data_IF_287244945822
#
_entry.id   IF_287244945822
#
_cell.length_a   1.000
_cell.length_b   1.000
_cell.length_c   1.000
_cell.angle_alpha   90.00
_cell.angle_beta   90.00
_cell.angle_gamma   90.00
#
_symmetry.space_group_name_H-M   'P 1'
#
loop_
_entity.id
_entity.type
_entity.pdbx_description
1 polymer ?
#
# COMPACT_ATOMS: atom_id res chain seq x y z
N UNK A 1 -6.45 18.26 12.08
CA UNK A 1 -7.55 17.78 11.12
C UNK A 1 -7.19 16.43 11.37
N UNK A 2 -8.24 15.39 11.91
CA UNK A 2 -8.05 14.00 11.88
C UNK A 2 -8.20 13.49 10.23
N UNK A 3 -6.70 12.47 10.21
CA UNK A 3 -6.46 11.94 9.64
C UNK A 3 -7.37 11.07 8.80
N UNK A 4 -8.00 11.06 7.30
CA UNK A 4 -8.70 10.52 6.92
C UNK A 4 -8.89 8.95 6.39
N UNK A 5 -9.13 7.87 6.94
CA UNK A 5 -9.04 6.60 6.49
C UNK A 5 -10.36 6.20 5.77
N UNK A 6 -10.09 5.48 4.22
CA UNK A 6 -11.29 5.51 3.97
C UNK A 6 -12.00 3.45 3.49
N UNK A 7 -13.11 3.76 4.10
CA UNK A 7 -13.42 2.14 4.43
C UNK A 7 -13.68 1.36 3.49
N UNK A 8 -13.35 1.73 2.06
CA UNK A 8 -13.24 0.76 1.31
C UNK A 8 -12.21 1.66 0.07
N UNK A 9 -10.98 0.69 -0.12
CA UNK A 9 -9.84 1.19 -1.03
C UNK A 9 -10.51 0.44 -2.91
N UNK A 10 -10.32 0.68 -3.40
CA UNK A 10 -10.11 0.37 -5.03
C UNK A 10 -9.18 0.28 -5.67
N UNK A 11 -8.50 -0.22 -6.02
CA UNK A 11 -6.84 -0.36 -6.84
C UNK A 11 -6.97 -0.38 -8.15
N UNK A 12 -6.79 0.20 -9.38
CA UNK A 12 -6.64 -0.28 -10.40
C UNK A 12 -4.80 -0.26 -10.90
N UNK A 13 -4.01 -1.38 -11.38
CA UNK A 13 -2.89 -1.54 -11.73
C UNK A 13 -2.76 -1.33 -13.64
N UNK A 14 -1.97 -0.18 -14.06
CA UNK A 14 -2.17 -0.23 -15.31
C UNK A 14 -0.26 -0.12 -15.89
N UNK A 15 -0.54 -0.28 -16.88
CA UNK A 15 0.89 -0.16 -17.53
C UNK A 15 0.54 1.20 -18.41
N UNK A 16 -0.22 1.74 -19.02
CA UNK A 16 -0.99 2.96 -19.31
C UNK A 16 0.35 4.17 -18.13
N UNK A 17 0.67 5.23 -19.25
CA UNK A 17 1.64 6.35 -18.09
C UNK A 17 0.71 7.00 -16.84
N UNK A 18 0.45 7.46 -16.47
CA UNK A 18 0.15 8.61 -15.18
C UNK A 18 -0.82 9.49 -16.02
N UNK A 19 -0.24 10.07 -17.20
CA UNK A 19 -0.58 11.29 -18.22
C UNK A 19 -2.23 10.31 -19.36
N UNK A 20 -1.66 9.32 -19.51
CA UNK A 20 -2.71 8.63 -19.74
C UNK A 20 -3.94 7.82 -19.11
N UNK A 21 -3.10 7.05 -18.32
CA UNK A 21 -4.43 6.63 -17.33
C UNK A 21 -5.35 7.99 -16.50
N UNK A 22 -4.60 8.97 -16.05
CA UNK A 22 -5.26 10.13 -15.73
C UNK A 22 -6.05 11.71 -16.35
N UNK A 23 -6.05 10.51 -17.99
CA UNK A 23 -6.65 11.71 -18.84
C UNK A 23 -8.18 10.99 -19.22
N UNK A 24 -8.73 9.74 -18.91
CA UNK A 24 -10.01 9.50 -18.53
C UNK A 24 -10.76 8.68 -17.31
N UNK A 25 -9.02 7.90 -17.47
CA UNK A 25 -9.81 6.51 -16.23
C UNK A 25 -10.18 6.88 -14.40
N UNK A 26 -9.53 8.00 -14.06
CA UNK A 26 -9.66 7.90 -12.87
C UNK A 26 -11.29 8.76 -12.79
N UNK A 27 -11.38 9.79 -13.68
CA UNK A 27 -13.02 10.32 -13.61
C UNK A 27 -14.05 9.41 -14.01
N UNK A 28 -13.81 8.20 -14.89
CA UNK A 28 -14.82 7.31 -15.40
C UNK A 28 -15.13 6.90 -13.81
N UNK A 29 -14.22 6.42 -13.52
CA UNK A 29 -14.52 5.22 -11.89
C UNK A 29 -14.95 6.62 -10.82
N UNK A 30 -14.53 8.00 -10.98
CA UNK A 30 -14.96 8.69 -9.88
C UNK A 30 -16.57 8.86 -9.85
N UNK A 31 -17.29 8.65 -11.38
CA UNK A 31 -18.58 9.03 -11.45
C UNK A 31 -19.55 8.06 -10.95
N UNK A 32 -19.19 6.98 -10.70
CA UNK A 32 -19.42 5.38 -9.90
C UNK A 32 -20.39 6.04 -8.53
N UNK A 33 -21.45 5.17 -8.54
CA UNK A 33 -21.98 5.49 -6.97
C UNK A 33 -20.88 5.07 -6.07
N UNK A 34 -21.00 5.55 -4.60
CA UNK A 34 -20.35 5.34 -3.30
C UNK A 34 -18.60 5.85 -3.78
N UNK A 35 -18.02 6.21 -5.33
CA UNK A 35 -16.29 6.74 -4.84
C UNK A 35 -16.52 8.27 -4.73
N UNK A 36 -15.37 8.39 -3.53
CA UNK A 36 -15.41 10.07 -3.11
C UNK A 36 -14.22 10.73 -3.26
N UNK A 37 -13.34 10.08 -3.80
CA UNK A 37 -11.98 10.76 -4.23
C UNK A 37 -10.86 9.44 -5.23
N UNK A 38 -10.66 10.32 -6.31
CA UNK A 38 -9.48 9.23 -6.97
C UNK A 38 -7.98 10.07 -7.08
N UNK A 39 -7.45 9.00 -7.22
CA UNK A 39 -6.13 9.36 -6.82
C UNK A 39 -5.20 8.28 -8.34
N UNK A 40 -4.42 8.98 -8.83
CA UNK A 40 -3.33 8.40 -9.40
C UNK A 40 -2.04 8.42 -9.10
N UNK A 41 -1.05 7.64 -9.49
CA UNK A 41 0.47 7.44 -8.85
C UNK A 41 1.28 6.66 -10.17
N UNK A 42 2.10 7.37 -9.94
CA UNK A 42 3.39 6.95 -10.71
C UNK A 42 4.19 5.81 -10.01
N UNK A 43 4.41 5.02 -10.61
CA UNK A 43 5.41 3.79 -10.13
C UNK A 43 6.63 4.21 -10.15
N UNK A 44 7.63 4.28 -8.89
CA UNK A 44 8.60 4.92 -8.88
C UNK A 44 9.71 4.25 -9.14
N UNK A 45 9.51 2.71 -9.19
CA UNK A 45 10.19 1.56 -9.67
C UNK A 45 9.77 0.71 -9.95
N UNK A 46 9.37 0.60 -11.68
CA UNK A 46 8.44 -0.04 -12.24
C UNK A 46 9.31 -1.68 -12.49
N UNK A 47 10.24 -1.79 -12.59
CA UNK A 47 11.27 -3.16 -12.68
C UNK A 47 12.19 -3.12 -11.27
N UNK A 48 11.08 -3.36 -9.99
CA UNK A 48 12.17 -2.74 -8.12
C UNK A 48 12.89 -4.55 -8.24
N UNK A 49 14.66 -4.74 -8.00
CA UNK A 49 14.75 -6.06 -7.94
C UNK A 49 16.09 -6.43 -6.49
N UNK A 50 15.84 -4.74 -6.01
CA UNK A 50 16.57 -4.52 -5.01
C UNK A 50 16.59 -5.12 -3.97
N UNK A 51 15.28 -6.14 -3.58
CA UNK A 51 14.87 -7.02 -2.64
C UNK A 51 14.52 -8.32 -2.78
N UNK A 52 14.91 -8.90 -3.81
CA UNK A 52 15.50 -10.34 -4.37
C UNK A 52 16.65 -11.07 -4.24
N UNK A 53 16.26 -12.34 -3.08
CA UNK A 53 15.18 -13.12 -3.21
C UNK A 53 14.02 -13.08 -2.43
N UNK A 54 13.60 -12.09 -1.37
CA UNK A 54 12.80 -12.16 -0.18
C UNK A 54 11.64 -12.19 -0.55
N UNK A 55 11.21 -11.06 -2.09
CA UNK A 55 9.99 -11.11 -2.56
C UNK A 55 9.65 -11.92 -3.97
N UNK A 56 8.47 -13.03 -3.41
CA UNK A 56 7.68 -13.25 -4.73
C UNK A 56 6.52 -12.48 -5.52
N UNK A 57 6.90 -11.70 -5.92
CA UNK A 57 6.31 -10.41 -7.12
C UNK A 57 5.76 -11.62 -7.74
N UNK A 58 3.84 -12.02 -7.26
CA UNK A 58 3.12 -12.42 -7.57
C UNK A 58 2.17 -11.76 -9.17
N UNK A 59 2.60 -10.21 -8.61
CA UNK A 59 1.42 -8.80 -9.48
C UNK A 59 2.79 -8.70 -10.08
N UNK A 60 2.58 -8.89 -11.87
CA UNK A 60 3.77 -8.55 -12.62
C UNK A 60 3.85 -7.16 -12.38
N UNK A 61 4.44 -6.33 -13.03
CA UNK A 61 4.92 -4.52 -12.69
C UNK A 61 3.77 -3.91 -13.56
N UNK A 62 3.51 -2.94 -13.09
CA UNK A 62 2.57 -1.80 -13.93
C UNK A 62 3.16 -0.32 -13.88
N UNK A 63 2.62 0.34 -14.43
CA UNK A 63 3.41 1.98 -14.30
C UNK A 63 2.41 2.73 -13.54
N UNK A 64 1.35 2.73 -13.74
CA UNK A 64 0.54 3.51 -12.83
C UNK A 64 -0.57 2.79 -11.93
N UNK A 65 -0.50 3.17 -10.72
CA UNK A 65 -1.48 2.93 -9.40
C UNK A 65 -3.01 3.71 -9.58
N UNK A 66 -3.75 3.74 -9.96
CA UNK A 66 -5.44 4.21 -9.69
C UNK A 66 -5.80 3.69 -8.47
N UNK A 67 -6.09 4.91 -7.17
CA UNK A 67 -6.64 4.52 -5.94
C UNK A 67 -7.56 4.98 -5.52
N UNK A 68 -9.12 4.61 -5.10
CA UNK A 68 -10.08 4.84 -5.36
C UNK A 68 -10.66 4.94 -3.94
N UNK A 69 -10.88 5.70 -3.07
CA UNK A 69 -11.67 6.12 -1.83
C UNK A 69 -13.28 6.07 -2.05
N UNK A 70 -14.09 5.06 -1.45
CA UNK A 70 -15.20 4.53 -1.51
C UNK A 70 -15.95 4.11 -0.36
N UNK A 71 -17.12 4.61 -0.26
CA UNK A 71 -18.54 4.13 0.77
C UNK A 71 -18.33 2.60 0.75
N UNK A 72 -18.81 1.86 2.02
CA UNK A 72 -18.99 0.51 2.06
C UNK A 72 -19.81 -0.26 1.46
N UNK A 73 -20.63 0.38 -0.15
CA UNK A 73 -21.56 -0.18 -0.90
C UNK A 73 -21.28 0.43 -1.96
N UNK A 74 -19.81 0.43 -2.10
CA UNK A 74 -19.30 0.42 -3.55
C UNK A 74 -19.33 -0.98 -4.25
N UNK A 75 -19.78 -1.05 -5.48
CA UNK A 75 -19.87 -2.18 -5.87
C UNK A 75 -18.87 -1.74 -7.62
N UNK A 76 -17.60 -3.06 -7.32
CA UNK A 76 -16.49 -2.33 -8.29
C UNK A 76 -17.21 -2.57 -9.84
N UNK A 77 -17.04 -1.62 -11.02
CA UNK A 77 -17.32 -1.79 -11.75
C UNK A 77 -16.47 -3.00 -12.69
N UNK A 78 -16.96 -3.58 -13.84
CA UNK A 78 -15.87 -4.35 -14.10
C UNK A 78 -14.34 -3.73 -15.24
N UNK A 79 -13.69 -4.33 -15.07
CA UNK A 79 -12.36 -4.13 -15.19
C UNK A 79 -11.56 -3.83 -16.85
N UNK A 80 -11.60 -2.86 -17.35
CA UNK A 80 -11.21 -3.28 -18.80
C UNK A 80 -9.92 -3.56 -18.71
N UNK A 81 -9.86 -4.00 -20.17
CA UNK A 81 -9.01 -4.75 -20.91
C UNK A 81 -7.33 -3.67 -20.57
N UNK A 82 -6.53 -4.99 -20.20
CA UNK A 82 -4.80 -4.32 -19.81
C UNK A 82 -5.16 -3.03 -18.60
N UNK A 83 -6.25 -3.28 -17.77
CA UNK A 83 -5.76 -3.07 -16.21
C UNK A 83 -6.35 -4.16 -14.96
N UNK A 84 -5.98 -4.56 -14.48
CA UNK A 84 -5.96 -5.22 -13.10
C UNK A 84 -6.37 -4.54 -11.79
N UNK A 85 -7.32 -5.02 -11.28
CA UNK A 85 -7.81 -4.50 -9.81
C UNK A 85 -8.15 -5.52 -9.07
N UNK A 86 -8.21 -4.41 -7.61
CA UNK A 86 -8.31 -5.19 -6.61
C UNK A 86 -9.37 -3.88 -5.05
N UNK A 87 -9.91 -4.95 -4.90
CA UNK A 87 -10.63 -4.08 -3.77
C UNK A 87 -10.79 -4.40 -2.60
N UNK A 88 -10.02 -3.87 -1.39
CA UNK A 88 -10.01 -3.75 -0.06
C UNK A 88 -10.72 -3.21 0.52
N UNK A 89 -11.39 -3.38 1.51
CA UNK A 89 -11.69 -2.78 3.01
C UNK A 89 -10.81 -2.28 3.94
N UNK A 90 -10.95 -1.16 4.52
CA UNK A 90 -10.36 -1.36 6.02
C UNK A 90 -10.16 -2.63 7.23
N UNK A 91 -9.20 -2.75 7.40
CA UNK A 91 -9.01 -3.44 8.25
C UNK A 91 -9.18 -2.98 9.67
N UNK A 92 -10.19 -3.92 10.41
CA UNK A 92 -10.38 -3.82 11.59
C UNK A 92 -10.02 -3.13 13.05
N UNK A 93 -8.45 -2.56 12.72
CA UNK A 93 -7.56 -2.26 13.49
C UNK A 93 -7.15 -0.13 12.82
N UNK A 94 -6.66 0.19 14.18
CA UNK A 94 -6.43 1.68 13.87
C UNK A 94 -5.19 1.86 12.74
N UNK A 95 -5.05 2.97 11.67
CA UNK A 95 -3.82 2.95 11.18
C UNK A 95 -2.76 3.87 12.15
N UNK A 96 -1.37 3.38 11.81
CA UNK A 96 -0.12 3.25 12.84
C UNK A 96 0.24 4.72 12.33
N UNK A 97 0.49 5.61 13.19
CA UNK A 97 1.39 6.83 12.93
C UNK A 97 -0.04 8.14 12.06
N UNK A 98 0.46 9.17 11.89
CA UNK A 98 -0.47 9.95 11.45
C UNK A 98 -0.07 11.11 10.34
N UNK A 99 -0.68 11.63 9.45
CA UNK A 99 -0.04 13.14 8.31
C UNK A 99 -0.89 14.56 9.33
N UNK A 100 -0.86 14.20 10.33
CA UNK A 100 -1.15 15.91 10.59
C UNK A 100 -2.20 16.35 10.18
N UNK A 101 -3.24 15.79 9.34
CA UNK A 101 -4.11 16.83 8.19
C UNK A 101 -3.33 17.15 6.91
N UNK A 102 -2.18 16.84 6.84
CA UNK A 102 -0.75 16.53 5.86
C UNK A 102 -1.53 16.00 4.25
N UNK A 103 -1.37 16.19 3.08
CA UNK A 103 -1.64 15.45 1.98
C UNK A 103 -0.74 14.71 1.66
N UNK A 104 -1.46 13.25 1.37
CA UNK A 104 -0.43 12.43 1.19
C UNK A 104 0.58 12.57 -0.15
N UNK A 105 1.40 12.55 -0.67
CA UNK A 105 2.30 12.62 -1.69
C UNK A 105 2.50 11.85 -2.40
N UNK A 106 3.61 10.87 -1.72
CA UNK A 106 3.91 9.75 -1.54
C UNK A 106 3.30 8.74 -1.54
N UNK A 107 3.85 7.26 -1.15
CA UNK A 107 3.17 6.30 -0.86
C UNK A 107 4.07 5.11 -0.84
N UNK A 108 4.39 4.25 -0.08
CA UNK A 108 4.37 2.65 -0.64
C UNK A 108 3.42 1.50 -0.09
N UNK A 109 2.84 0.91 -1.41
CA UNK A 109 2.38 -0.20 -1.50
C UNK A 109 2.63 -1.71 -1.04
N UNK A 110 2.15 -1.79 0.20
CA UNK A 110 2.80 -3.42 0.22
C UNK A 110 1.55 -4.54 0.38
N UNK A 111 1.35 -5.59 -0.21
CA UNK A 111 1.04 -6.42 -0.68
C UNK A 111 1.11 -7.71 -0.35
N UNK A 112 0.66 -8.30 0.86
CA UNK A 112 0.99 -9.81 1.30
C UNK A 112 -0.10 -11.02 1.60
N UNK A 113 0.38 -12.21 1.08
CA UNK A 113 -0.30 -13.19 1.48
C UNK A 113 -0.22 -14.09 2.78
N UNK A 114 -0.77 -14.41 3.63
CA UNK A 114 -0.14 -15.78 4.29
C UNK A 114 0.06 -16.81 3.75
N UNK A 115 1.20 -17.87 4.04
CA UNK A 115 1.45 -19.17 3.30
C UNK A 115 0.58 -19.92 3.09
N UNK A 116 -0.18 -20.35 4.18
CA UNK A 116 -0.93 -20.56 4.78
C UNK A 116 -2.71 -20.28 5.35
N UNK A 117 -3.67 -20.26 5.08
CA UNK A 117 -5.26 -19.29 5.21
C UNK A 117 -5.37 -19.01 7.09
N UNK A 118 -4.87 -20.56 7.18
CA UNK A 118 -4.95 -20.96 8.55
C UNK A 118 -3.75 -19.75 9.70
N UNK A 119 -2.89 -19.17 8.72
CA UNK A 119 -1.85 -18.30 9.56
C UNK A 119 -1.78 -16.98 8.95
N UNK A 120 -3.35 -16.37 8.48
CA UNK A 120 -3.47 -15.21 8.18
C UNK A 120 -3.42 -14.26 9.61
N UNK A 121 -4.54 -14.72 10.56
CA UNK A 121 -4.53 -14.12 11.65
C UNK A 121 -3.22 -13.64 12.32
N UNK A 122 -2.06 -15.05 12.57
CA UNK A 122 -1.32 -14.62 13.18
C UNK A 122 0.48 -13.77 12.76
N UNK A 123 0.20 -13.36 11.01
CA UNK A 123 0.88 -12.84 10.21
C UNK A 123 -0.03 -11.25 10.19
N UNK A 124 -1.16 -11.07 10.46
CA UNK A 124 -1.68 -10.12 10.51
C UNK A 124 -1.24 -9.45 12.20
N UNK A 125 -1.08 -10.37 13.01
CA UNK A 125 -0.68 -9.48 14.37
C UNK A 125 0.75 -9.42 14.16
N UNK A 126 1.54 -10.39 13.67
CA UNK A 126 3.06 -9.72 13.78
C UNK A 126 2.76 -8.43 12.87
N UNK A 127 2.69 -8.22 11.60
CA UNK A 127 2.54 -7.13 11.13
C UNK A 127 2.16 -6.14 11.81
N UNK A 128 0.70 -5.86 12.83
CA UNK A 128 0.30 -4.64 13.65
C UNK A 128 1.31 -4.67 14.91
N UNK A 129 1.59 -5.28 15.65
CA UNK A 129 2.24 -5.49 16.92
C UNK A 129 3.74 -5.62 16.85
N UNK A 130 4.50 -6.16 16.09
CA UNK A 130 5.37 -6.24 15.51
C UNK A 130 6.11 -5.48 14.59
N UNK A 131 5.88 -5.70 13.16
CA UNK A 131 6.51 -5.51 12.21
C UNK A 131 6.34 -3.73 12.58
N UNK A 132 5.26 -3.33 11.72
CA UNK A 132 4.64 -1.57 11.56
C UNK A 132 5.31 -0.84 12.96
N UNK A 133 4.83 -1.12 14.24
CA UNK A 133 5.04 -0.34 15.42
C UNK A 133 6.38 0.46 15.03
N UNK A 134 7.59 0.09 15.24
CA UNK A 134 8.76 0.74 14.85
C UNK A 134 9.05 1.64 13.89
N UNK A 135 8.13 1.24 12.56
CA UNK A 135 7.98 2.12 11.05
C UNK A 135 6.87 3.27 11.33
N UNK A 136 6.33 3.73 11.84
CA UNK A 136 5.72 4.68 12.21
C UNK A 136 5.68 5.47 13.27
N UNK A 137 6.14 4.71 14.19
CA UNK A 137 7.04 5.67 15.40
C UNK A 137 8.52 5.95 14.98
N UNK A 138 8.98 5.40 14.45
CA UNK A 138 10.49 6.07 14.16
C UNK A 138 11.16 7.43 13.51
N UNK A 139 10.32 7.73 13.13
CA UNK A 139 10.06 9.55 11.74
C UNK A 139 11.10 9.05 11.18
N UNK A 140 11.15 8.52 10.39
CA UNK A 140 12.11 8.00 9.28
C UNK A 140 12.14 8.63 7.57
N UNK A 141 10.71 8.16 7.69
CA UNK A 141 10.47 8.36 5.99
C UNK A 141 8.47 8.15 6.39
N UNK A 142 7.70 7.28 6.41
CA UNK A 142 6.56 7.63 5.98
C UNK A 142 5.73 7.59 7.47
N UNK A 143 4.69 8.29 7.78
CA UNK A 143 3.94 9.08 8.45
C UNK A 143 2.95 7.82 8.91
N UNK A 144 1.99 7.56 8.14
CA UNK A 144 0.62 6.80 8.42
C UNK A 144 1.05 5.78 7.59
N UNK A 145 0.64 4.65 8.30
CA UNK A 145 0.82 2.89 7.68
C UNK A 145 -0.81 2.44 8.11
N UNK A 146 -2.13 2.37 6.88
CA UNK A 146 -3.12 1.97 7.31
C UNK A 146 -3.13 0.39 6.49
N UNK A 147 -3.41 -0.58 7.35
CA UNK A 147 -4.32 -1.78 7.35
C UNK A 147 -5.10 -2.26 6.10
N UNK A 148 -5.59 -2.63 5.61
CA UNK A 148 -6.27 -3.62 4.82
C UNK A 148 -6.52 -4.83 4.69
N UNK A 149 -7.33 -5.25 3.93
CA UNK A 149 -7.90 -6.91 3.66
C UNK A 149 -8.63 -6.94 2.80
N UNK A 150 -8.35 -7.74 1.94
CA UNK A 150 -8.91 -7.99 0.51
C UNK A 150 -10.13 -8.66 0.51
N UNK A 151 -11.40 -7.99 0.08
CA UNK A 151 -12.61 -7.99 -0.23
C UNK A 151 -13.22 -9.68 -0.47
N UNK A 152 -12.75 -10.06 -1.46
CA UNK A 152 -12.62 -11.26 -1.95
C UNK A 152 -12.25 -12.27 -0.84
N UNK A 153 -11.49 -11.94 -0.14
CA UNK A 153 -10.85 -12.99 0.42
C UNK A 153 -9.81 -14.09 -0.24
N UNK A 154 -9.04 -13.50 -1.76
CA UNK A 154 -7.89 -14.41 -1.96
C UNK A 154 -6.65 -13.46 -2.04
N UNK A 155 -5.81 -14.09 -2.70
CA UNK A 155 -4.34 -13.19 -3.03
C UNK A 155 -4.26 -11.64 -4.11
N UNK A 156 -3.85 -11.00 -3.23
CA UNK A 156 -3.40 -10.62 -2.39
C UNK A 156 -3.73 -10.20 -0.96
N UNK A 157 -3.77 -11.14 0.10
CA UNK A 157 -4.95 -11.36 1.27
C UNK A 157 -5.03 -9.92 1.82
N UNK A 158 -3.42 -9.30 2.28
CA UNK A 158 -3.61 -7.68 3.25
C UNK A 158 -3.06 -6.81 2.22
N UNK A 159 -2.87 -5.80 2.80
CA UNK A 159 -2.32 -4.51 1.96
C UNK A 159 -2.25 -3.76 3.10
N UNK A 160 -0.97 -3.05 3.20
CA UNK A 160 -0.66 -1.96 4.09
C UNK A 160 -0.11 -0.95 2.98
N UNK A 161 -0.97 0.32 3.29
CA UNK A 161 -1.08 1.98 2.26
C UNK A 161 0.33 2.37 3.54
N UNK A 162 1.48 2.57 3.09
CA UNK A 162 2.60 3.60 3.76
C UNK A 162 2.18 4.96 3.02
N UNK A 163 1.91 5.84 3.99
CA UNK A 163 2.22 7.40 3.38
C UNK A 163 3.12 8.15 3.64
N UNK A 164 3.18 9.36 2.87
CA UNK A 164 4.25 10.11 3.18
C UNK A 164 3.45 12.06 2.71
N UNK A 165 4.07 12.71 3.19
CA UNK A 165 3.30 14.02 2.72
C UNK A 165 4.89 14.58 1.77
N UNK A 166 5.69 14.20 1.84
CA UNK A 166 6.66 14.05 0.25
C UNK A 166 6.30 13.46 -0.71
N UNK A 167 6.88 13.79 -2.24
CA UNK A 167 7.01 12.82 -3.53
C UNK A 167 8.49 12.03 -3.34
N UNK A 168 9.05 11.94 -2.55
CA UNK A 168 10.47 11.19 -2.01
C UNK A 168 10.03 9.37 -1.15
N UNK A 169 9.02 9.46 -1.44
CA UNK A 169 8.81 7.67 -0.87
C UNK A 169 9.65 6.74 -1.05
N UNK A 170 10.36 7.11 -2.18
CA UNK A 170 11.60 6.11 -2.62
C UNK A 170 12.76 6.43 -1.44
N UNK A 171 13.09 7.41 -1.30
CA UNK A 171 13.82 7.96 -0.46
C UNK A 171 13.46 7.47 1.28
N UNK A 172 12.27 7.69 1.64
CA UNK A 172 11.80 7.01 2.77
C UNK A 172 11.97 5.93 3.02
N UNK A 173 11.58 5.04 2.11
CA UNK A 173 12.21 3.04 2.25
C UNK A 173 13.66 2.92 2.40
N UNK A 174 14.20 3.95 1.73
CA UNK A 174 15.92 3.75 1.81
C UNK A 174 16.03 4.00 3.28
N UNK A 175 15.74 4.99 3.29
CA UNK A 175 16.11 5.93 4.77
C UNK A 175 15.92 5.01 5.64
N UNK A 176 14.57 4.17 5.91
CA UNK A 176 14.29 2.92 6.65
C UNK A 176 14.98 1.76 6.22
N UNK A 177 15.46 1.11 5.72
CA UNK A 177 16.30 -0.33 5.24
C UNK A 177 17.36 0.37 6.17
N UNK A 178 17.90 1.49 6.03
CA UNK A 178 19.49 1.58 6.54
C UNK A 178 19.10 1.79 8.24
N UNK A 179 18.43 2.34 8.28
CA UNK A 179 18.27 2.89 9.75
C UNK A 179 17.18 1.74 10.71
N UNK A 180 16.43 0.95 10.15
CA UNK A 180 15.78 -0.21 10.97
C UNK A 180 16.72 -1.43 11.66
N UNK A 181 17.74 -1.69 11.04
CA UNK A 181 18.70 -2.46 11.70
C UNK A 181 19.31 -2.13 12.57
N UNK A 182 20.18 -1.02 12.98
CA UNK A 182 20.74 -0.21 13.85
C UNK A 182 19.92 -0.23 15.21
N UNK A 183 18.06 -0.28 15.26
CA UNK A 183 17.13 -0.24 16.21
C UNK A 183 17.56 -1.74 16.76
N UNK A 184 18.03 -2.62 16.33
CA UNK A 184 18.13 -4.06 16.59
C UNK A 184 19.03 -4.36 16.82
N UNK A 185 20.26 -3.57 16.62
CA UNK A 185 21.68 -4.11 17.02
C UNK A 185 22.43 -4.39 15.69
N UNK A 186 22.08 -4.42 15.07
CA UNK A 186 22.24 -5.09 13.34
C UNK A 186 21.66 -6.09 12.62
N UNK A 187 21.88 -6.22 11.67
CA UNK A 187 20.88 -7.33 10.72
C UNK A 187 21.37 -9.00 11.10
N UNK A 188 22.31 -9.40 11.94
CA UNK A 188 22.36 -10.51 12.32
C UNK A 188 21.57 -10.76 13.49
N UNK A 189 21.01 -10.15 14.38
CA UNK A 189 20.36 -10.17 15.67
C UNK A 189 19.34 -10.85 15.17
N UNK A 190 18.90 -11.94 16.52
CA UNK A 190 17.46 -12.36 16.28
C UNK A 190 15.98 -11.50 16.73
N UNK A 191 16.75 -10.54 17.19
CA UNK A 191 15.70 -9.04 17.13
C UNK A 191 15.15 -8.24 16.01
N UNK A 192 16.29 -8.50 15.02
CA UNK A 192 16.21 -8.16 13.65
C UNK A 192 15.22 -8.68 12.87
N UNK A 193 15.78 -10.14 13.19
CA UNK A 193 15.37 -11.13 12.13
C UNK A 193 13.80 -11.28 12.31
N UNK A 194 13.60 -11.26 13.97
CA UNK A 194 12.27 -11.36 14.23
C UNK A 194 11.31 -10.48 13.99
N UNK A 195 11.41 -9.29 13.90
CA UNK A 195 10.84 -7.65 13.27
C UNK A 195 10.57 -8.30 11.65
N UNK A 196 12.10 -8.80 11.16
CA UNK A 196 11.64 -8.71 9.18
C UNK A 196 10.85 -9.60 8.14
N UNK A 197 10.85 -10.70 9.03
CA UNK A 197 10.14 -11.76 8.66
C UNK A 197 9.47 -12.60 9.73
N UNK A 198 7.99 -13.06 8.68
CA UNK A 198 7.22 -14.11 9.50
C UNK A 198 7.10 -15.07 9.04
N UNK A 199 6.96 -16.27 9.85
CA UNK A 199 7.00 -17.94 8.89
C UNK A 199 6.00 -17.70 7.67
N UNK A 200 4.97 -17.11 8.16
CA UNK A 200 3.42 -16.99 7.24
C UNK A 200 3.59 -16.18 6.39
N UNK A 201 4.34 -15.26 6.15
CA UNK A 201 4.93 -13.83 5.34
C UNK A 201 5.35 -14.25 3.69
N UNK A 202 4.13 -13.87 2.51
CA UNK A 202 4.55 -14.02 1.21
C UNK A 202 4.40 -12.49 0.95
N UNK A 203 5.73 -11.49 0.29
CA UNK A 203 5.32 -10.59 0.08
C UNK A 203 4.67 -10.41 -1.75
N UNK A 204 3.72 -10.69 -1.94
CA UNK A 204 2.84 -10.57 -3.40
C UNK A 204 3.69 -9.51 -4.49
N UNK A 205 3.25 -8.28 -3.51
CA UNK A 205 4.21 -6.98 -4.35
C UNK A 205 4.59 -5.67 -3.48
N UNK A 206 5.55 -5.22 -3.58
CA UNK A 206 5.87 -4.06 -3.07
C UNK A 206 6.86 -2.94 -3.87
N UNK A 207 6.45 -1.58 -4.09
CA UNK A 207 6.82 -0.68 -4.34
C UNK A 207 6.43 0.51 -4.22
N UNK A 208 7.02 1.89 -4.35
CA UNK A 208 6.71 3.13 -4.10
C UNK A 208 6.16 3.78 -5.54
N UNK A 209 5.50 4.82 -4.41
CA UNK A 209 4.88 5.81 -5.81
C UNK A 209 4.81 7.29 -5.26
N UNK A 210 4.56 7.99 -6.30
CA UNK A 210 4.37 9.36 -6.18
C UNK A 210 3.06 9.74 -7.25
N UNK A 211 2.07 10.85 -6.04
CA UNK A 211 1.21 11.52 -6.62
C UNK A 211 1.24 12.10 -8.08
N UNK A 212 0.93 11.47 -8.56
CA UNK A 212 0.30 12.44 -10.34
C UNK A 212 -0.76 12.73 -10.51
N UNK A 213 -1.51 12.98 -9.90
CA UNK A 213 -2.68 13.98 -9.56
C UNK A 213 -3.86 13.49 -8.89
N UNK A 214 -5.04 13.99 -8.66
CA UNK A 214 -6.27 13.59 -7.80
C UNK A 214 -7.52 14.53 -8.62
N UNK A 215 -8.71 13.56 -7.95
CA UNK A 215 -10.31 14.20 -8.19
C UNK A 215 -11.07 13.81 -7.17
N UNK A 216 -11.86 14.96 -7.27
CA UNK A 216 -12.68 14.53 -6.14
C UNK A 216 -14.58 14.86 -6.96
N UNK A 217 -15.79 14.08 -6.70
CA UNK A 217 -17.02 14.52 -7.09
C UNK A 217 -17.27 16.30 -7.13
N UNK A 218 -17.77 16.14 -8.28
CA UNK A 218 -18.17 18.06 -8.29
C UNK A 218 -19.45 18.29 -7.39
#
# INVERSE_FOLDING_TARGET
>A
MEDRISPILYLELSDLTPEEYGASRPHEVLALPGVERATWWRNLMPHRKDFEPDFVNRIPDFTSLGLYEATPDFAPPATPDGIRSIHFRHYPRPAQGFLDGQKTLGLMLILVSPREESGAQALRDWADFVHIPPLATGNIGFKMITPYENVAGGEPRFMHLYETATREAESALQSEVHAVPAWYGGTDTEAYRHWQVHEQLVVDYMNTFELAGEAIPR
#
